data_IF_211721699846
#
_entry.id   IF_211721699846
#
_cell.length_a   1.000
_cell.length_b   1.000
_cell.length_c   1.000
_cell.angle_alpha   90.00
_cell.angle_beta   90.00
_cell.angle_gamma   90.00
#
_symmetry.space_group_name_H-M   'P 1'
#
loop_
_entity.id
_entity.type
_entity.pdbx_description
1 polymer ?
#
# COMPACT_ATOMS: atom_id res chain seq x y z
N UNK A 1 29.96 -3.49 -25.33
CA UNK A 1 28.62 -3.43 -24.42
C UNK A 1 28.44 -2.05 -23.78
N UNK A 2 26.85 -1.89 -23.40
CA UNK A 2 26.72 -0.67 -23.16
C UNK A 2 26.88 -1.24 -21.32
N UNK A 3 28.29 -0.14 -20.66
CA UNK A 3 28.30 -0.57 -19.38
C UNK A 3 27.00 0.27 -18.63
N UNK A 4 25.78 0.10 -19.03
CA UNK A 4 24.76 0.92 -17.92
C UNK A 4 23.71 -0.34 -17.91
N UNK A 5 23.89 -1.16 -16.65
CA UNK A 5 23.36 -1.88 -15.75
C UNK A 5 21.81 -1.59 -15.56
N UNK A 6 21.36 -0.81 -15.53
CA UNK A 6 20.09 -0.77 -15.59
C UNK A 6 19.05 -0.66 -16.75
N UNK A 7 19.73 0.06 -17.99
CA UNK A 7 19.23 -0.06 -19.32
C UNK A 7 19.57 -1.62 -19.86
N UNK A 8 20.70 -2.39 -19.01
CA UNK A 8 20.59 -3.79 -20.01
C UNK A 8 19.57 -4.68 -18.95
N UNK A 9 19.32 -4.21 -17.59
CA UNK A 9 17.71 -4.75 -16.47
C UNK A 9 16.60 -5.03 -17.86
N UNK A 10 16.36 -3.80 -18.37
CA UNK A 10 14.94 -2.70 -18.72
C UNK A 10 15.13 -3.39 -19.97
N UNK A 11 16.08 -4.38 -20.89
CA UNK A 11 16.04 -4.28 -21.97
C UNK A 11 15.96 -5.76 -22.10
N UNK A 12 16.43 -6.59 -21.21
CA UNK A 12 16.32 -7.93 -20.64
C UNK A 12 15.01 -8.31 -20.30
N UNK A 13 14.17 -7.65 -19.20
CA UNK A 13 13.34 -7.63 -18.96
C UNK A 13 12.09 -6.97 -19.76
N UNK A 14 12.53 -6.74 -20.78
CA UNK A 14 11.51 -5.78 -21.47
C UNK A 14 11.27 -7.12 -22.70
N UNK A 15 12.59 -8.19 -23.27
CA UNK A 15 12.58 -9.35 -23.88
C UNK A 15 11.59 -9.96 -23.46
N UNK A 16 11.55 -10.66 -22.36
CA UNK A 16 10.82 -11.68 -21.73
C UNK A 16 9.16 -11.14 -21.14
N UNK A 17 9.03 -10.04 -21.09
CA UNK A 17 8.09 -9.20 -21.19
C UNK A 17 7.47 -9.00 -22.83
N UNK A 18 7.53 -10.37 -23.25
CA UNK A 18 7.12 -10.69 -24.38
C UNK A 18 5.80 -9.59 -24.84
N UNK A 19 5.46 -9.08 -25.86
CA UNK A 19 4.52 -7.99 -26.03
C UNK A 19 2.95 -8.77 -26.14
N UNK A 20 2.23 -9.46 -25.23
CA UNK A 20 1.15 -10.23 -25.47
C UNK A 20 0.43 -9.13 -26.41
N UNK A 21 -0.31 -9.63 -27.25
CA UNK A 21 -1.30 -8.78 -28.30
C UNK A 21 -2.27 -8.40 -27.02
N UNK A 22 -2.66 -7.28 -26.96
CA UNK A 22 -3.79 -6.89 -25.62
C UNK A 22 -5.17 -8.02 -26.56
N UNK A 23 -5.43 -8.70 -25.44
CA UNK A 23 -6.72 -10.00 -25.13
C UNK A 23 -7.35 -9.45 -24.26
N UNK A 24 -8.54 -8.79 -24.57
CA UNK A 24 -10.00 -8.46 -23.75
C UNK A 24 -10.17 -10.49 -23.32
N UNK A 25 -9.30 -11.59 -23.10
CA UNK A 25 -9.35 -12.65 -22.59
C UNK A 25 -10.05 -12.36 -21.21
N UNK A 26 -10.92 -12.43 -20.48
CA UNK A 26 -11.49 -12.18 -19.07
C UNK A 26 -11.00 -14.00 -18.36
N UNK A 27 -9.96 -13.73 -18.17
CA UNK A 27 -9.94 -15.35 -17.34
C UNK A 27 -10.54 -15.63 -16.33
N UNK A 28 -11.80 -16.38 -17.24
CA UNK A 28 -13.04 -16.75 -16.10
C UNK A 28 -12.65 -17.99 -16.44
N UNK A 29 -12.34 -18.90 -15.01
CA UNK A 29 -11.67 -20.40 -15.07
C UNK A 29 -13.39 -21.26 -14.94
N UNK A 30 -14.43 -20.59 -16.32
CA UNK A 30 -15.47 -21.54 -15.98
C UNK A 30 -16.25 -21.46 -15.09
N UNK A 31 -15.97 -21.12 -13.66
CA UNK A 31 -16.57 -21.44 -12.65
C UNK A 31 -17.26 -19.71 -11.72
N UNK A 32 -16.84 -19.02 -12.64
CA UNK A 32 -17.20 -17.33 -12.52
C UNK A 32 -18.85 -17.14 -12.51
N UNK A 33 -19.46 -16.88 -11.43
CA UNK A 33 -20.79 -16.37 -11.28
C UNK A 33 -21.14 -15.45 -12.25
N UNK A 34 -21.36 -15.63 -13.25
CA UNK A 34 -22.05 -14.30 -14.30
C UNK A 34 -23.34 -13.77 -13.41
N UNK A 35 -23.13 -12.33 -13.99
CA UNK A 35 -24.05 -11.30 -13.43
C UNK A 35 -25.02 -10.87 -14.77
N UNK A 36 -25.84 -10.69 -15.42
CA UNK A 36 -26.49 -9.83 -16.34
C UNK A 36 -26.31 -8.43 -16.09
N UNK A 37 -26.00 -7.62 -17.13
CA UNK A 37 -25.47 -6.40 -16.82
C UNK A 37 -26.72 -6.07 -17.72
N UNK A 38 -27.90 -5.66 -16.56
CA UNK A 38 -29.62 -5.15 -16.99
C UNK A 38 -29.25 -3.68 -16.37
N UNK A 39 -29.94 -2.90 -17.59
CA UNK A 39 -30.28 -1.46 -17.52
C UNK A 39 -31.24 -0.94 -16.43
N UNK A 40 -32.13 -2.13 -15.79
CA UNK A 40 -32.75 -2.19 -14.27
C UNK A 40 -31.66 -1.88 -13.23
N UNK A 41 -30.91 -2.54 -13.43
CA UNK A 41 -29.73 -2.23 -12.06
C UNK A 41 -28.73 -0.85 -12.23
N UNK A 42 -28.78 -0.21 -12.97
CA UNK A 42 -28.34 1.61 -13.03
C UNK A 42 -29.18 2.48 -12.69
N UNK A 43 -28.83 3.45 -11.78
CA UNK A 43 -29.42 4.24 -11.59
C UNK A 43 -28.96 5.58 -11.93
N UNK A 44 -29.42 6.22 -12.40
CA UNK A 44 -29.16 7.83 -12.86
C UNK A 44 -28.43 8.67 -11.69
N UNK A 45 -27.45 9.31 -11.45
CA UNK A 45 -26.29 10.10 -10.64
C UNK A 45 -26.96 11.20 -11.11
N UNK A 46 -28.43 11.62 -10.44
CA UNK A 46 -28.98 13.03 -10.05
C UNK A 46 -27.70 14.12 -9.95
N UNK A 47 -28.30 15.47 -10.91
CA UNK A 47 -27.40 16.66 -10.47
C UNK A 47 -27.84 17.37 -9.25
N UNK A 48 -26.68 17.45 -8.14
CA UNK A 48 -27.39 18.31 -6.81
C UNK A 48 -26.67 19.96 -7.19
N UNK A 49 -27.16 20.88 -6.69
CA UNK A 49 -26.54 22.54 -6.30
C UNK A 49 -25.83 22.33 -5.25
N UNK A 50 -26.24 21.76 -4.13
CA UNK A 50 -25.22 22.23 -2.97
C UNK A 50 -24.58 20.58 -2.67
N UNK A 51 -23.45 21.27 -3.12
CA UNK A 51 -22.29 19.97 -2.98
C UNK A 51 -21.60 20.53 -1.71
N UNK A 52 -21.64 19.20 -1.04
CA UNK A 52 -20.46 18.99 0.23
C UNK A 52 -18.72 18.75 -0.42
N UNK A 53 -18.61 19.40 1.40
CA UNK A 53 -16.81 19.30 1.36
C UNK A 53 -16.23 17.99 0.87
N UNK A 54 -15.59 17.12 0.51
CA UNK A 54 -15.38 15.44 0.43
C UNK A 54 -13.73 15.78 0.37
N UNK A 55 -13.15 14.75 1.55
CA UNK A 55 -11.70 14.47 1.45
C UNK A 55 -11.69 13.43 0.76
N UNK A 56 -10.52 13.02 0.12
CA UNK A 56 -9.91 11.88 -0.28
C UNK A 56 -8.71 11.74 0.73
N UNK A 57 -8.59 10.66 1.19
CA UNK A 57 -7.27 10.26 1.85
C UNK A 57 -6.47 8.75 1.11
N UNK A 58 -5.57 8.65 0.94
CA UNK A 58 -5.00 7.88 0.18
C UNK A 58 -3.36 7.83 0.49
N UNK A 59 -2.85 6.98 0.36
CA UNK A 59 -1.44 6.34 0.94
C UNK A 59 -0.48 5.18 0.22
N UNK A 60 0.45 4.94 0.25
CA UNK A 60 1.34 3.93 -0.10
C UNK A 60 2.91 3.80 1.02
N UNK A 61 3.58 2.87 0.81
CA UNK A 61 4.88 2.30 1.28
C UNK A 61 5.57 1.79 0.20
N UNK A 62 6.95 2.65 0.34
CA UNK A 62 8.23 2.35 -0.21
C UNK A 62 8.81 1.53 0.55
N UNK A 63 9.48 -0.15 0.33
CA UNK A 63 10.15 -0.46 0.82
C UNK A 63 11.75 -0.12 0.53
N UNK A 64 12.45 0.52 1.46
CA UNK A 64 13.97 0.83 1.57
C UNK A 64 14.96 -0.58 1.76
N UNK A 65 14.57 -1.26 2.46
CA UNK A 65 15.40 -2.09 2.75
C UNK A 65 14.36 -3.34 3.66
N UNK A 66 14.24 -4.49 3.20
CA UNK A 66 13.66 -5.37 3.25
C UNK A 66 14.62 -6.74 3.92
N UNK A 67 14.54 -7.32 5.10
CA UNK A 67 15.40 -8.26 5.44
C UNK A 67 14.83 -9.12 6.59
N UNK A 68 15.10 -10.65 6.58
CA UNK A 68 14.37 -11.53 7.37
C UNK A 68 14.21 -10.94 8.87
N UNK A 69 14.85 -10.15 9.53
CA UNK A 69 14.55 -9.66 10.65
C UNK A 69 13.78 -7.96 11.02
N UNK A 70 14.34 -7.31 9.56
CA UNK A 70 13.33 -6.11 9.69
C UNK A 70 13.37 -5.60 8.26
N UNK A 71 12.43 -4.88 8.27
CA UNK A 71 11.99 -4.08 7.07
C UNK A 71 12.08 -2.25 7.65
N UNK A 72 12.90 -1.48 6.74
CA UNK A 72 12.63 -0.17 7.12
C UNK A 72 11.75 0.14 5.69
N UNK A 73 10.90 1.30 5.84
CA UNK A 73 9.93 1.95 4.58
C UNK A 73 9.84 3.12 5.01
N UNK A 74 9.62 3.83 3.77
CA UNK A 74 9.21 5.52 3.59
C UNK A 74 7.22 5.21 3.96
N UNK A 75 6.87 5.62 4.39
CA UNK A 75 5.48 6.15 4.01
C UNK A 75 5.00 7.10 4.00
N UNK A 76 3.86 7.38 2.78
CA UNK A 76 3.35 8.94 2.71
C UNK A 76 1.74 8.51 2.09
N UNK A 77 1.35 9.77 3.21
CA UNK A 77 -0.26 9.53 3.21
C UNK A 77 -0.36 11.06 2.41
N UNK A 78 -1.54 11.08 1.53
CA UNK A 78 -1.90 11.88 0.71
C UNK A 78 -3.60 12.54 0.98
N UNK A 79 -3.64 13.58 0.99
CA UNK A 79 -5.36 13.98 1.17
C UNK A 79 -5.67 15.03 -0.12
N UNK A 80 -6.56 15.09 -0.86
CA UNK A 80 -7.45 15.65 -1.90
C UNK A 80 -8.79 16.29 -1.43
N UNK A 81 -9.41 17.84 -1.65
CA UNK A 81 -10.24 18.25 -1.31
C UNK A 81 -11.06 18.54 -2.27
N UNK A 82 -12.31 18.26 -3.01
CA UNK A 82 -13.18 18.33 -3.73
C UNK A 82 -14.22 18.97 -3.12
N UNK A 83 -15.41 19.61 -3.71
CA UNK A 83 -16.35 20.40 -3.58
C UNK A 83 -17.09 20.02 -4.95
N UNK A 84 -17.92 18.96 -5.15
CA UNK A 84 -18.11 19.22 -6.44
C UNK A 84 -17.78 18.28 -7.28
N UNK A 85 -18.09 18.81 -8.33
CA UNK A 85 -16.50 18.63 -9.69
C UNK A 85 -14.89 19.35 -9.69
N UNK A 86 -15.04 20.16 -8.65
CA UNK A 86 -14.05 20.94 -8.08
C UNK A 86 -13.03 20.86 -7.49
N UNK A 87 -11.69 20.79 -7.74
CA UNK A 87 -10.55 20.48 -6.45
C UNK A 87 -10.35 21.70 -5.95
N UNK A 88 -10.29 21.69 -4.46
CA UNK A 88 -10.12 22.65 -3.70
C UNK A 88 -8.54 22.56 -3.03
N UNK A 89 -7.38 23.64 -3.20
CA UNK A 89 -6.33 23.98 -2.72
C UNK A 89 -6.87 23.51 -0.96
N UNK A 90 -5.94 22.46 -0.18
CA UNK A 90 -6.18 22.25 1.07
C UNK A 90 -4.94 23.75 1.71
N UNK A 91 -5.53 24.06 3.23
CA UNK A 91 -4.72 25.54 3.90
C UNK A 91 -3.42 24.38 4.03
N UNK A 92 -3.66 23.44 4.64
CA UNK A 92 -2.31 22.97 5.02
C UNK A 92 -2.13 21.93 4.34
N UNK A 93 -0.44 21.51 4.22
CA UNK A 93 -0.19 20.29 3.73
C UNK A 93 -0.80 19.25 3.48
N UNK A 94 -1.00 19.17 2.07
CA UNK A 94 -2.12 17.38 1.85
C UNK A 94 -1.17 16.63 2.27
N UNK A 95 0.37 16.31 2.40
CA UNK A 95 1.44 15.10 2.51
C UNK A 95 1.68 14.92 3.68
N UNK A 96 1.60 14.06 4.45
CA UNK A 96 1.76 13.59 5.77
C UNK A 96 2.64 11.83 5.49
N UNK A 97 4.61 12.56 6.10
CA UNK A 97 5.38 11.50 5.49
C UNK A 97 6.00 11.08 6.62
N UNK A 98 6.34 9.86 6.65
CA UNK A 98 7.30 9.11 7.92
C UNK A 98 8.00 8.02 7.49
N UNK A 99 9.49 7.57 8.22
CA UNK A 99 10.07 6.43 8.12
C UNK A 99 9.53 5.72 9.24
N UNK A 100 9.37 4.43 9.19
CA UNK A 100 9.40 3.34 9.59
C UNK A 100 10.42 2.12 9.72
N UNK A 101 10.60 1.65 10.83
CA UNK A 101 10.91 0.50 11.01
C UNK A 101 10.15 -1.08 11.28
N UNK A 102 10.13 -1.77 10.95
CA UNK A 102 9.37 -2.81 11.51
C UNK A 102 10.78 -3.74 12.44
N UNK A 103 10.63 -4.11 13.46
CA UNK A 103 12.03 -5.60 13.94
C UNK A 103 11.03 -6.57 14.48
N UNK A 104 11.52 -7.61 13.58
CA UNK A 104 10.66 -9.21 14.16
C UNK A 104 11.88 -9.93 15.21
N UNK A 105 11.28 -10.41 16.21
CA UNK A 105 12.43 -10.87 17.13
C UNK A 105 11.94 -12.26 17.71
N UNK A 106 12.22 -13.71 17.66
CA UNK A 106 11.85 -14.76 17.53
C UNK A 106 12.83 -14.74 19.45
N UNK A 107 11.81 -15.56 20.22
CA UNK A 107 12.04 -15.62 21.68
C UNK A 107 11.23 -17.21 21.76
N UNK A 108 11.69 -18.25 23.25
CA UNK A 108 10.97 -18.61 23.69
C UNK A 108 9.94 -18.68 24.81
N UNK A 109 9.01 -18.35 24.97
CA UNK A 109 8.23 -18.51 26.23
C UNK A 109 7.56 -19.69 26.51
N UNK A 110 7.25 -19.95 27.56
CA UNK A 110 6.45 -21.36 27.98
C UNK A 110 6.82 -22.36 27.11
N UNK A 111 7.98 -22.93 26.30
CA UNK A 111 8.79 -23.74 25.29
C UNK A 111 8.28 -23.46 24.18
N UNK A 112 7.38 -22.90 23.67
CA UNK A 112 6.80 -21.70 22.54
C UNK A 112 8.02 -21.28 21.75
N UNK A 113 7.93 -21.56 20.31
CA UNK A 113 8.89 -20.06 19.75
C UNK A 113 7.23 -19.13 19.57
N UNK A 114 7.57 -17.93 19.63
CA UNK A 114 6.87 -16.27 19.45
C UNK A 114 7.86 -16.01 18.37
N UNK A 115 7.08 -14.86 17.52
CA UNK A 115 7.58 -13.79 17.04
C UNK A 115 7.13 -12.60 17.44
N UNK A 116 7.10 -11.79 17.92
CA UNK A 116 7.26 -10.06 18.19
C UNK A 116 7.59 -9.73 17.16
N UNK A 117 7.00 -8.10 17.00
CA UNK A 117 6.93 -7.26 15.52
C UNK A 117 6.98 -5.71 16.55
N UNK A 118 8.23 -5.70 16.37
CA UNK A 118 8.29 -3.82 17.61
C UNK A 118 8.43 -3.11 16.03
N UNK A 119 7.37 -1.66 16.25
CA UNK A 119 7.29 -0.75 15.26
C UNK A 119 7.76 0.34 15.26
N UNK A 120 8.50 1.24 14.90
CA UNK A 120 8.95 2.41 15.18
C UNK A 120 8.36 3.45 14.02
N UNK A 121 8.23 4.56 14.63
CA UNK A 121 8.20 5.61 13.53
C UNK A 121 8.97 7.02 13.66
N UNK A 122 9.11 7.76 12.40
CA UNK A 122 10.21 8.48 12.38
C UNK A 122 9.37 9.71 11.69
N UNK A 123 8.68 10.76 11.99
CA UNK A 123 7.90 11.99 10.96
C UNK A 123 9.14 12.69 10.75
N UNK A 124 8.61 12.52 9.26
CA UNK A 124 9.82 13.45 8.48
C UNK A 124 9.49 15.29 8.63
N UNK A 125 8.80 15.77 9.65
CA UNK A 125 8.42 17.18 9.72
C UNK A 125 8.33 16.69 11.11
N UNK A 126 8.24 17.74 12.52
CA UNK A 126 7.89 17.72 13.43
C UNK A 126 6.08 18.05 13.91
N UNK A 127 5.30 18.62 12.37
CA UNK A 127 4.18 18.95 12.71
C UNK A 127 3.98 17.24 12.45
N UNK A 128 3.95 16.28 11.27
CA UNK A 128 3.84 15.15 10.93
C UNK A 128 3.65 14.12 12.03
N UNK A 129 4.20 14.12 13.01
CA UNK A 129 4.11 13.50 14.33
C UNK A 129 3.06 13.29 14.98
N UNK A 130 1.92 14.18 14.67
CA UNK A 130 0.57 14.26 15.50
C UNK A 130 -0.91 13.76 14.39
N UNK A 131 0.01 13.54 13.60
CA UNK A 131 -0.95 12.47 13.00
C UNK A 131 -0.71 10.95 12.82
N UNK A 132 0.50 10.67 13.25
CA UNK A 132 1.36 9.15 13.26
C UNK A 132 0.35 8.56 14.87
N UNK A 133 -0.24 7.41 14.51
CA UNK A 133 -0.33 5.99 15.53
C UNK A 133 0.65 6.58 17.10
N UNK A 134 -0.05 5.79 18.26
CA UNK A 134 1.04 5.72 19.09
C UNK A 134 1.67 4.19 18.55
N UNK A 135 3.17 4.22 18.52
CA UNK A 135 4.01 2.70 18.55
C UNK A 135 3.47 2.04 19.39
N UNK A 136 2.91 2.25 21.02
CA UNK A 136 2.05 1.19 21.33
C UNK A 136 1.23 0.19 20.75
N UNK A 137 0.41 0.70 19.39
CA UNK A 137 -0.65 0.19 18.77
C UNK A 137 -0.21 -0.88 17.85
N UNK A 138 1.35 -0.44 17.38
CA UNK A 138 2.06 -1.30 16.49
C UNK A 138 2.99 -2.19 16.99
N UNK A 139 2.55 -2.54 17.93
CA UNK A 139 3.36 -3.94 18.33
C UNK A 139 2.38 -5.44 18.34
N UNK A 140 3.00 -6.10 17.84
CA UNK A 140 1.92 -7.43 17.83
C UNK A 140 3.48 -8.95 18.28
N UNK A 141 2.41 -9.81 18.95
CA UNK A 141 2.99 -11.15 19.17
C UNK A 141 1.86 -12.13 18.34
N UNK A 142 3.02 -13.48 17.85
CA UNK A 142 2.50 -14.24 17.43
C UNK A 142 2.86 -15.32 17.55
N UNK A 143 2.00 -16.74 17.60
CA UNK A 143 3.17 -17.77 18.06
C UNK A 143 2.86 -18.62 16.56
N UNK A 144 3.02 -18.75 15.52
CA UNK A 144 2.70 -18.54 13.97
C UNK A 144 4.48 -18.35 13.59
N UNK A 145 5.16 -19.13 13.28
CA UNK A 145 6.58 -18.47 12.51
C UNK A 145 6.08 -18.94 10.89
N UNK A 146 4.75 -18.98 10.44
CA UNK A 146 4.92 -19.37 9.02
C UNK A 146 4.60 -17.90 8.49
N UNK A 147 4.29 -16.66 8.97
CA UNK A 147 4.65 -15.40 8.65
C UNK A 147 6.22 -14.72 8.03
N UNK A 148 7.18 -15.57 8.72
CA UNK A 148 8.77 -15.51 8.07
C UNK A 148 8.57 -15.98 6.49
N UNK A 149 7.59 -17.15 6.26
CA UNK A 149 7.59 -18.00 5.01
C UNK A 149 7.02 -17.12 3.92
N UNK A 150 6.23 -16.14 4.39
CA UNK A 150 5.45 -15.61 3.39
C UNK A 150 5.53 -14.40 2.25
N UNK A 151 6.98 -13.61 3.00
CA UNK A 151 7.87 -12.72 2.55
C UNK A 151 8.27 -13.43 1.36
N UNK A 152 8.85 -14.63 1.10
CA UNK A 152 10.05 -15.25 0.45
C UNK A 152 9.42 -16.37 -0.86
N UNK A 153 8.62 -16.39 -1.45
CA UNK A 153 7.93 -17.19 -2.39
C UNK A 153 7.81 -16.27 -3.65
#
# INVERSE_FOLDING_TARGET
MNDDPVKNLIEELGAHLSQKEHSDVILNNGTGKQFLIAPSEFQEIKPITNHRKIAFVDGGDGPLEDTPNFLITINRVYFSLFQGKKRIKPKANPRVQFFSYVLSKIHTEDGKKKVSYDTRLFPHSPEDKKYLPSESDLTSNTESTSILQGAKL
#
